data_IF_255178933648
#
_entry.id   IF_255178933648
#
_cell.length_a   1.000
_cell.length_b   1.000
_cell.length_c   1.000
_cell.angle_alpha   90.00
_cell.angle_beta   90.00
_cell.angle_gamma   90.00
#
_symmetry.space_group_name_H-M   'P 1'
#
loop_
_entity.id
_entity.type
_entity.pdbx_description
1 polymer ?
#
# COMPACT_ATOMS: atom_id res chain seq x y z
N UNK A 1 -33.04 -35.17 28.49
CA UNK A 1 -32.30 -34.86 29.39
C UNK A 1 -31.90 -33.67 28.86
N UNK A 2 -32.55 -32.84 29.76
CA UNK A 2 -33.08 -31.40 29.97
C UNK A 2 -31.57 -30.98 30.24
N UNK A 3 -31.25 -29.98 29.42
CA UNK A 3 -29.26 -29.11 30.23
C UNK A 3 -30.39 -28.12 30.64
N UNK A 4 -30.42 -27.65 31.64
CA UNK A 4 -30.63 -26.32 31.84
C UNK A 4 -29.49 -25.30 31.78
N UNK A 5 -30.12 -24.41 30.28
CA UNK A 5 -29.08 -23.36 30.59
C UNK A 5 -29.69 -22.40 31.79
N UNK A 6 -29.22 -22.33 32.16
CA UNK A 6 -28.72 -21.16 33.42
C UNK A 6 -28.01 -19.96 33.61
N UNK A 7 -28.22 -19.14 32.81
CA UNK A 7 -27.86 -17.79 33.00
C UNK A 7 -26.29 -16.80 32.29
N UNK A 8 -26.27 -17.35 31.24
CA UNK A 8 -25.84 -16.38 30.45
C UNK A 8 -26.46 -15.75 29.37
N UNK A 9 -26.04 -14.22 29.64
CA UNK A 9 -26.56 -13.21 28.63
C UNK A 9 -26.61 -13.71 27.79
N UNK A 10 -27.84 -13.67 26.47
CA UNK A 10 -27.47 -13.70 25.17
C UNK A 10 -26.44 -12.86 24.30
N UNK A 11 -25.10 -13.16 24.33
CA UNK A 11 -24.05 -12.67 23.38
C UNK A 11 -24.55 -12.69 21.84
N UNK A 12 -25.02 -11.33 21.38
CA UNK A 12 -25.35 -11.52 19.92
C UNK A 12 -24.34 -12.51 18.85
N UNK A 13 -25.17 -12.71 18.52
CA UNK A 13 -23.74 -13.65 16.97
C UNK A 13 -22.67 -13.02 16.58
N UNK A 14 -22.74 -11.90 16.45
CA UNK A 14 -21.84 -10.36 16.10
C UNK A 14 -20.77 -10.50 17.39
N UNK A 15 -21.09 -10.37 18.94
CA UNK A 15 -20.51 -9.85 19.61
C UNK A 15 -19.70 -11.69 19.94
N UNK A 16 -20.15 -12.62 19.56
CA UNK A 16 -20.08 -14.02 19.60
C UNK A 16 -18.74 -14.30 18.61
N UNK A 17 -18.75 -13.72 17.62
CA UNK A 17 -17.82 -14.08 16.53
C UNK A 17 -16.99 -13.28 15.50
N UNK A 18 -17.04 -11.96 16.37
CA UNK A 18 -16.36 -10.88 15.66
C UNK A 18 -15.35 -10.78 16.85
N UNK A 19 -13.95 -10.97 16.22
CA UNK A 19 -13.36 -11.07 17.69
C UNK A 19 -13.32 -9.51 18.34
N UNK A 20 -13.00 -9.10 19.65
CA UNK A 20 -12.98 -7.95 20.28
C UNK A 20 -12.34 -6.78 18.93
N UNK A 21 -10.45 -7.37 19.16
CA UNK A 21 -9.69 -6.53 18.25
C UNK A 21 -10.75 -5.73 16.82
N UNK A 22 -11.62 -6.70 16.02
CA UNK A 22 -12.49 -5.87 14.99
C UNK A 22 -13.30 -4.66 15.59
N UNK A 23 -14.05 -5.27 16.73
CA UNK A 23 -14.96 -5.11 17.18
C UNK A 23 -15.25 -3.10 18.05
N UNK A 24 -13.37 -3.60 17.93
CA UNK A 24 -13.46 -1.77 18.85
C UNK A 24 -12.58 -0.92 17.85
N UNK A 25 -12.31 -1.54 16.39
CA UNK A 25 -12.33 -0.60 15.61
C UNK A 25 -13.08 0.36 15.21
N UNK A 26 -12.76 1.57 14.89
CA UNK A 26 -13.74 3.10 14.21
C UNK A 26 -13.38 2.77 12.26
N UNK A 27 -14.50 2.98 11.82
CA UNK A 27 -14.38 3.07 10.39
C UNK A 27 -13.48 4.11 10.28
N UNK A 28 -12.37 4.30 9.11
CA UNK A 28 -11.45 5.01 8.88
C UNK A 28 -12.55 6.15 8.01
N UNK A 29 -12.31 7.44 8.54
CA UNK A 29 -13.58 8.71 7.78
C UNK A 29 -13.35 8.67 6.78
N UNK A 30 -14.48 8.27 5.59
CA UNK A 30 -14.37 8.89 3.99
C UNK A 30 -15.85 9.52 3.91
N UNK A 31 -15.74 10.68 3.40
CA UNK A 31 -16.98 11.64 2.97
C UNK A 31 -16.74 11.71 1.46
N UNK A 32 -18.06 11.88 1.27
CA UNK A 32 -18.16 12.05 -0.61
C UNK A 32 -18.06 14.00 -0.73
N UNK A 33 -18.33 14.40 0.57
CA UNK A 33 -18.35 15.72 -0.18
C UNK A 33 -19.05 16.53 -1.01
N UNK A 34 -20.20 15.74 -1.37
CA UNK A 34 -21.04 15.97 -2.38
C UNK A 34 -21.82 17.75 -2.35
N UNK A 35 -21.13 18.45 -3.20
CA UNK A 35 -21.72 19.69 -3.52
C UNK A 35 -20.43 20.52 -2.82
N UNK A 36 -19.29 20.55 -2.18
CA UNK A 36 -18.35 20.98 -1.05
C UNK A 36 -16.56 20.98 -2.28
N UNK A 37 -16.52 22.11 -1.63
CA UNK A 37 -14.86 22.38 -2.34
C UNK A 37 -14.23 21.12 -1.60
N UNK A 38 -13.43 19.96 -2.02
CA UNK A 38 -13.07 18.95 -1.04
C UNK A 38 -11.63 19.38 -1.66
N UNK A 39 -10.98 18.87 0.15
CA UNK A 39 -9.43 19.26 -0.19
C UNK A 39 -9.17 18.00 0.77
N UNK A 40 -9.54 17.03 1.14
CA UNK A 40 -9.39 16.39 2.51
C UNK A 40 -8.85 14.84 2.14
N UNK A 41 -8.99 14.21 0.64
CA UNK A 41 -8.39 12.85 0.03
C UNK A 41 -7.59 12.96 -0.74
N UNK A 42 -6.21 14.08 -0.72
CA UNK A 42 -5.21 13.96 -1.43
C UNK A 42 -5.34 13.48 -2.95
N UNK A 43 -6.78 13.74 -3.77
CA UNK A 43 -6.86 13.53 -5.22
C UNK A 43 -6.16 14.74 -6.30
N UNK A 44 -5.51 13.95 -6.93
CA UNK A 44 -5.24 15.25 -8.18
C UNK A 44 -6.72 16.12 -8.63
N UNK A 45 -6.70 17.38 -8.73
CA UNK A 45 -8.06 18.17 -9.17
C UNK A 45 -8.08 18.22 -10.72
N UNK A 46 -7.36 18.10 -11.56
CA UNK A 46 -6.85 17.88 -12.95
C UNK A 46 -7.30 16.80 -13.58
N UNK A 47 -8.70 17.59 -14.74
CA UNK A 47 -9.43 16.31 -15.34
C UNK A 47 -8.43 16.04 -16.38
N UNK A 48 -8.44 14.85 -17.27
CA UNK A 48 -8.29 14.46 -18.76
C UNK A 48 -9.07 15.52 -19.58
N UNK A 49 -7.78 15.81 -20.76
CA UNK A 49 -8.67 16.72 -21.96
C UNK A 49 -9.40 15.81 -22.91
N UNK A 50 -10.74 16.11 -22.69
CA UNK A 50 -11.60 15.67 -23.78
C UNK A 50 -11.17 15.06 -25.23
N UNK A 51 -10.25 15.57 -25.74
CA UNK A 51 -9.63 14.73 -26.61
C UNK A 51 -9.23 13.42 -26.15
N UNK A 52 -8.28 13.24 -25.48
CA UNK A 52 -7.69 12.08 -24.59
C UNK A 52 -8.58 11.16 -23.70
N UNK A 53 -9.16 11.75 -23.28
CA UNK A 53 -10.66 11.12 -23.08
C UNK A 53 -11.63 9.73 -24.05
N UNK A 54 -11.80 10.77 -25.60
CA UNK A 54 -12.00 10.17 -26.34
C UNK A 54 -11.64 9.19 -26.54
N UNK A 55 -10.17 9.08 -26.77
CA UNK A 55 -9.35 8.27 -27.56
C UNK A 55 -8.98 6.87 -26.31
N UNK A 56 -8.57 7.37 -24.62
CA UNK A 56 -9.36 6.29 -24.04
C UNK A 56 -10.62 5.31 -23.87
N UNK A 57 -11.69 6.42 -23.81
CA UNK A 57 -12.86 5.49 -24.31
C UNK A 57 -12.88 4.43 -25.32
N UNK A 58 -12.68 4.81 -26.82
CA UNK A 58 -11.99 3.70 -27.96
C UNK A 58 -11.34 2.67 -27.00
N UNK A 59 -10.23 2.97 -26.34
CA UNK A 59 -9.41 1.78 -26.09
C UNK A 59 -10.27 0.67 -24.77
N UNK A 60 -11.40 1.88 -24.17
CA UNK A 60 -11.70 0.67 -23.41
C UNK A 60 -13.28 -0.02 -23.79
N UNK A 61 -13.71 0.41 -25.15
CA UNK A 61 -14.72 -0.40 -25.92
C UNK A 61 -14.35 -1.68 -26.85
N UNK A 62 -13.07 -1.99 -26.46
CA UNK A 62 -11.99 -3.20 -26.73
C UNK A 62 -11.93 -4.58 -26.17
N UNK A 63 -12.30 -3.80 -24.51
CA UNK A 63 -12.29 -4.80 -23.58
C UNK A 63 -13.17 -5.43 -23.38
N UNK A 64 -13.26 -6.98 -23.30
CA UNK A 64 -14.16 -7.75 -23.64
C UNK A 64 -14.21 -8.07 -21.89
N UNK A 65 -15.31 -7.82 -21.26
CA UNK A 65 -16.05 -7.78 -20.31
C UNK A 65 -16.83 -9.03 -19.42
N UNK A 66 -17.02 -9.71 -20.66
CA UNK A 66 -17.45 -10.96 -20.32
C UNK A 66 -16.86 -12.30 -19.82
N UNK A 67 -15.60 -11.60 -20.06
CA UNK A 67 -14.07 -12.81 -19.77
C UNK A 67 -13.49 -12.22 -18.00
N UNK A 68 -12.86 -12.91 -17.97
CA UNK A 68 -11.30 -12.99 -16.24
C UNK A 68 -10.97 -12.26 -17.62
N UNK A 69 -10.08 -10.94 -16.48
CA UNK A 69 -8.44 -10.54 -17.11
C UNK A 69 -7.38 -11.21 -17.23
N UNK A 70 -6.50 -10.93 -17.36
CA UNK A 70 -5.12 -11.61 -17.16
C UNK A 70 -4.70 -11.44 -16.13
N UNK A 71 -4.97 -13.18 -15.34
CA UNK A 71 -4.69 -12.50 -14.02
C UNK A 71 -3.06 -11.91 -13.45
N UNK A 72 -2.15 -11.89 -14.28
CA UNK A 72 -0.78 -10.99 -14.30
C UNK A 72 -0.92 -9.62 -14.43
N UNK A 73 -1.83 -9.49 -15.23
CA UNK A 73 -1.63 -7.96 -15.78
C UNK A 73 -0.32 -7.96 -16.84
N UNK A 74 -0.03 -8.96 -17.66
CA UNK A 74 1.14 -8.96 -18.28
C UNK A 74 1.99 -7.92 -19.31
N UNK A 75 1.15 -7.45 -19.95
CA UNK A 75 1.57 -6.16 -20.61
C UNK A 75 1.54 -4.71 -19.82
N UNK A 76 0.28 -4.65 -18.51
CA UNK A 76 0.52 -3.64 -17.84
C UNK A 76 2.05 -3.75 -16.79
N UNK A 77 1.89 -4.89 -16.43
CA UNK A 77 3.68 -5.39 -15.98
C UNK A 77 4.95 -4.53 -16.99
N UNK A 78 4.70 -5.16 -18.02
CA UNK A 78 5.83 -4.83 -18.80
C UNK A 78 5.88 -3.19 -18.94
N UNK A 79 5.11 -2.56 -19.45
CA UNK A 79 4.98 -1.14 -19.69
C UNK A 79 5.73 -0.93 -18.44
N UNK A 80 4.92 -0.76 -17.00
CA UNK A 80 5.46 -0.65 -15.63
C UNK A 80 6.83 -0.31 -15.58
N UNK A 81 7.27 -1.46 -15.72
CA UNK A 81 8.91 -1.70 -16.00
C UNK A 81 9.71 -0.83 -16.60
N UNK A 82 9.45 -0.81 -17.92
CA UNK A 82 9.77 0.33 -18.93
C UNK A 82 9.33 1.59 -18.22
N UNK A 83 8.16 2.05 -17.90
CA UNK A 83 7.82 3.48 -17.67
C UNK A 83 9.23 3.89 -16.01
N UNK A 84 9.38 2.61 -15.21
CA UNK A 84 9.74 2.60 -14.05
C UNK A 84 11.38 2.57 -14.16
N UNK A 85 11.76 2.04 -15.63
CA UNK A 85 13.69 2.01 -15.11
C UNK A 85 13.88 0.68 -14.70
N UNK A 86 13.12 -0.10 -14.48
CA UNK A 86 13.46 -1.57 -13.82
C UNK A 86 14.30 -2.54 -14.28
N UNK A 87 15.62 -2.63 -13.81
CA UNK A 87 16.17 -3.79 -13.95
C UNK A 87 15.61 -5.49 -13.63
N UNK A 88 15.83 -6.30 -14.45
CA UNK A 88 15.51 -7.32 -15.00
C UNK A 88 15.66 -8.45 -13.47
N UNK A 89 16.40 -7.67 -12.70
CA UNK A 89 16.79 -8.71 -11.27
C UNK A 89 15.43 -8.29 -10.25
N UNK A 90 14.68 -7.49 -10.18
CA UNK A 90 13.60 -6.71 -9.74
C UNK A 90 12.54 -7.53 -9.99
N UNK A 91 11.37 -7.72 -9.41
CA UNK A 91 10.20 -8.19 -9.45
C UNK A 91 9.02 -7.08 -9.24
N UNK A 92 8.04 -7.05 -10.02
CA UNK A 92 7.14 -6.11 -9.67
C UNK A 92 5.45 -7.11 -9.53
N UNK A 93 4.72 -6.66 -8.67
CA UNK A 93 3.65 -6.94 -8.45
C UNK A 93 2.32 -6.14 -8.13
N UNK A 94 1.30 -6.02 -8.96
CA UNK A 94 0.03 -5.17 -8.76
C UNK A 94 -0.75 -5.61 -8.04
N UNK A 95 -1.52 -4.41 -7.67
CA UNK A 95 -2.60 -4.30 -6.68
C UNK A 95 -3.82 -3.13 -6.42
N UNK A 96 -4.60 -3.40 -5.99
CA UNK A 96 -6.00 -2.88 -5.98
C UNK A 96 -5.75 -1.29 -4.92
N UNK A 97 -4.80 -0.30 -5.49
CA UNK A 97 -4.39 0.84 -4.77
C UNK A 97 -3.26 0.61 -3.93
N UNK A 98 -2.34 0.92 -3.53
CA UNK A 98 -1.35 0.60 -2.24
C UNK A 98 -1.81 0.47 -1.13
N UNK A 99 -3.29 0.46 -0.59
CA UNK A 99 -4.02 -0.41 0.30
C UNK A 99 -3.79 -2.48 0.49
N UNK A 100 -4.40 -2.36 -0.66
CA UNK A 100 -4.66 -3.71 -0.94
C UNK A 100 -2.76 -4.62 -1.01
N UNK A 101 -1.59 -3.51 -1.16
CA UNK A 101 -0.28 -4.23 -1.59
C UNK A 101 -0.07 -4.21 -0.13
N UNK A 102 -0.03 -3.26 0.97
CA UNK A 102 0.12 -2.93 2.72
C UNK A 102 -0.41 -3.71 3.01
N UNK A 103 -1.96 -4.56 2.85
CA UNK A 103 -2.74 -5.57 3.25
C UNK A 103 -1.60 -7.22 2.88
N UNK A 104 -1.33 -7.29 1.60
CA UNK A 104 -0.57 -8.22 1.35
C UNK A 104 0.13 -8.55 2.10
N UNK A 105 1.81 -7.99 2.45
CA UNK A 105 2.62 -7.75 2.80
C UNK A 105 2.17 -8.09 4.61
N UNK A 106 1.31 -7.17 5.36
CA UNK A 106 1.07 -7.30 6.68
C UNK A 106 0.34 -8.76 7.12
N UNK A 107 -0.29 -9.06 5.91
CA UNK A 107 -0.75 -10.45 5.97
C UNK A 107 0.15 -11.89 5.61
N UNK A 108 1.13 -11.64 4.56
CA UNK A 108 2.45 -12.67 4.82
C UNK A 108 2.85 -12.25 5.99
N UNK A 109 3.28 -11.56 6.53
CA UNK A 109 5.03 -11.27 7.34
C UNK A 109 3.85 -11.10 8.78
N UNK A 110 2.56 -10.26 9.32
CA UNK A 110 2.50 -10.16 10.46
C UNK A 110 1.64 -11.17 10.68
N UNK A 111 0.28 -10.86 11.72
CA UNK A 111 -0.36 -11.70 12.78
C UNK A 111 0.15 -12.21 14.12
N UNK A 112 -0.31 -12.71 15.20
CA UNK A 112 -0.11 -12.90 16.01
C UNK A 112 0.95 -13.49 16.57
N UNK A 113 1.92 -12.42 17.92
CA UNK A 113 3.38 -12.38 17.89
C UNK A 113 4.12 -12.36 16.97
N UNK A 114 3.76 -11.33 15.61
CA UNK A 114 4.67 -10.46 14.97
C UNK A 114 4.62 -8.81 15.41
N UNK A 115 5.72 -8.17 14.79
CA UNK A 115 5.41 -7.06 14.58
C UNK A 115 5.45 -6.01 14.16
N UNK A 116 4.91 -5.00 13.67
CA UNK A 116 4.87 -4.15 12.61
C UNK A 116 5.45 -2.60 13.06
N UNK A 117 6.42 -1.90 12.38
CA UNK A 117 6.88 -1.30 13.31
C UNK A 117 6.52 0.27 12.05
N UNK A 118 6.24 1.60 12.66
CA UNK A 118 6.23 2.89 11.59
C UNK A 118 7.11 3.79 12.96
N UNK A 119 7.78 4.93 12.13
CA UNK A 119 7.59 6.42 12.25
C UNK A 119 6.12 7.24 12.67
N UNK A 120 5.67 7.61 13.53
CA UNK A 120 4.64 7.90 13.94
C UNK A 120 4.54 9.83 13.87
N UNK A 121 3.69 10.55 14.09
CA UNK A 121 2.40 10.17 13.01
C UNK A 121 2.66 10.13 11.68
N UNK A 122 1.98 9.05 11.35
CA UNK A 122 1.97 8.62 9.73
C UNK A 122 0.78 8.01 8.57
N UNK A 123 0.70 7.10 7.79
CA UNK A 123 -0.24 6.76 7.03
C UNK A 123 -0.70 6.03 8.29
N UNK A 124 -2.33 6.06 8.17
CA UNK A 124 -3.12 5.45 9.28
C UNK A 124 -3.52 3.91 8.81
N UNK A 125 -3.20 3.35 7.76
CA UNK A 125 -3.38 2.24 7.29
C UNK A 125 -2.73 1.11 7.93
N UNK A 126 -1.45 1.39 8.34
CA UNK A 126 -0.40 0.44 8.81
C UNK A 126 -0.75 -0.24 9.94
N UNK A 127 -1.34 1.02 11.01
CA UNK A 127 -1.65 0.28 12.10
C UNK A 127 -2.92 0.03 12.12
N UNK A 128 -3.90 0.09 11.23
CA UNK A 128 -5.67 -0.31 11.22
C UNK A 128 -5.33 -1.82 10.74
N UNK A 129 -4.59 -2.30 9.48
CA UNK A 129 -4.03 -3.33 9.39
C UNK A 129 -3.39 -4.57 10.15
N UNK A 130 -2.41 -3.58 10.79
CA UNK A 130 -1.78 -4.83 11.55
C UNK A 130 -2.92 -4.73 13.07
N UNK A 131 -4.00 -4.42 13.52
CA UNK A 131 -4.77 -4.35 14.41
C UNK A 131 -5.59 -5.88 13.72
N UNK A 132 -5.69 -5.40 12.27
CA UNK A 132 -6.99 -6.66 11.81
C UNK A 132 -6.33 -7.51 11.90
N UNK A 133 -5.03 -7.72 11.54
CA UNK A 133 -4.30 -9.28 11.40
C UNK A 133 -4.02 -9.50 12.68
N UNK A 134 -4.31 -9.15 13.69
CA UNK A 134 -3.76 -9.10 15.06
C UNK A 134 -2.28 -9.37 15.31
N UNK A 135 -1.66 -8.70 14.69
CA UNK A 135 -0.11 -7.93 14.94
C UNK A 135 0.19 -7.30 15.64
N UNK A 136 1.50 -7.28 16.41
CA UNK A 136 1.49 -6.20 17.48
C UNK A 136 1.99 -4.82 16.51
N UNK A 137 1.49 -3.33 16.89
CA UNK A 137 1.85 -2.31 15.98
C UNK A 137 2.59 -1.59 16.87
N UNK A 138 4.19 -1.27 16.53
CA UNK A 138 5.13 -0.32 17.60
C UNK A 138 4.87 0.85 16.79
N UNK A 139 4.48 2.34 17.14
CA UNK A 139 4.41 3.34 16.29
C UNK A 139 6.15 4.33 17.12
N UNK A 140 6.88 4.30 16.60
CA UNK A 140 7.58 5.56 17.33
C UNK A 140 7.50 6.74 16.92
N UNK A 141 7.88 7.80 17.93
CA UNK A 141 7.38 9.05 17.72
C UNK A 141 8.49 9.68 16.63
N UNK A 142 7.95 10.48 15.83
CA UNK A 142 8.67 11.34 15.03
C UNK A 142 9.29 12.95 15.85
N UNK A 143 10.33 13.45 15.66
CA UNK A 143 10.68 14.56 16.46
C UNK A 143 9.67 15.84 16.21
N UNK A 144 10.06 16.67 17.16
CA UNK A 144 9.09 17.97 16.87
C UNK A 144 8.55 18.44 15.08
N UNK A 145 9.84 18.32 14.53
CA UNK A 145 9.18 19.22 13.23
C UNK A 145 9.18 17.43 12.36
N UNK A 146 9.02 16.68 13.18
CA UNK A 146 8.17 15.07 12.14
C UNK A 146 9.15 14.71 11.22
N UNK A 147 10.41 15.00 10.97
CA UNK A 147 11.16 14.35 11.16
C UNK A 147 11.49 12.45 11.69
N UNK A 148 12.52 11.58 10.78
CA UNK A 148 12.44 9.97 11.69
C UNK A 148 13.44 10.61 13.07
N UNK A 149 13.12 10.10 14.11
CA UNK A 149 13.64 9.91 15.15
C UNK A 149 14.78 8.68 15.01
N UNK A 150 15.98 8.66 14.26
CA UNK A 150 16.91 7.83 13.69
C UNK A 150 17.12 7.15 14.99
N UNK A 151 17.64 7.71 15.91
CA UNK A 151 18.13 6.94 17.25
C UNK A 151 16.99 6.45 18.01
N UNK A 152 15.74 6.65 18.03
CA UNK A 152 14.65 6.47 18.90
C UNK A 152 14.20 4.98 18.07
N UNK A 153 13.96 5.13 16.47
CA UNK A 153 13.71 4.28 15.60
C UNK A 153 14.74 2.41 15.43
N UNK A 154 15.87 3.18 15.63
CA UNK A 154 16.97 1.68 15.90
C UNK A 154 16.92 0.82 17.18
N UNK A 155 16.41 2.40 17.86
CA UNK A 155 16.29 1.02 19.84
C UNK A 155 15.21 0.20 19.70
N UNK A 156 14.13 1.11 18.81
CA UNK A 156 13.07 0.05 18.87
C UNK A 156 13.05 -0.97 17.70
N UNK A 157 13.94 -1.16 16.79
CA UNK A 157 13.60 -1.90 16.02
C UNK A 157 15.03 -3.33 16.53
N UNK A 158 15.81 -2.81 17.21
CA UNK A 158 16.64 -3.75 18.24
C UNK A 158 15.90 -4.64 19.44
N UNK A 159 14.99 -3.69 20.28
CA UNK A 159 13.79 -4.09 21.43
C UNK A 159 12.80 -5.12 21.04
N UNK A 160 12.52 -4.58 19.40
CA UNK A 160 10.97 -5.54 19.19
C UNK A 160 11.06 -6.96 17.87
N UNK A 161 12.19 -6.12 17.37
CA UNK A 161 12.81 -7.23 16.30
C UNK A 161 11.36 -7.59 15.21
N UNK A 162 11.19 -5.97 14.44
CA UNK A 162 10.00 -6.24 13.60
C UNK A 162 9.92 -7.00 12.47
N UNK A 163 9.14 -7.74 12.00
CA UNK A 163 8.96 -8.22 10.92
C UNK A 163 9.02 -7.37 9.61
N UNK A 164 8.41 -6.39 9.73
CA UNK A 164 7.89 -5.39 8.68
C UNK A 164 8.07 -3.64 9.22
N UNK A 165 8.76 -3.00 8.33
CA UNK A 165 8.79 -1.66 8.99
C UNK A 165 8.79 -0.61 7.89
N UNK A 166 7.42 -0.13 7.94
CA UNK A 166 6.59 1.00 7.00
C UNK A 166 8.11 2.88 7.02
N UNK A 167 7.96 2.89 6.03
CA UNK A 167 8.69 4.28 6.14
C UNK A 167 7.52 5.03 5.09
N UNK A 168 7.32 6.38 4.94
CA UNK A 168 6.61 7.13 4.04
C UNK A 168 7.55 8.02 3.48
N UNK A 169 7.38 7.73 2.39
CA UNK A 169 8.41 8.61 1.47
C UNK A 169 7.67 9.36 0.19
N UNK A 170 7.23 10.51 0.74
CA UNK A 170 7.16 11.57 1.61
C UNK A 170 6.10 10.72 2.75
N UNK A 171 6.01 11.73 3.92
CA UNK A 171 5.30 11.05 4.80
C UNK A 171 3.75 11.77 4.74
N UNK A 172 2.46 11.02 4.97
CA UNK A 172 1.23 11.19 5.51
C UNK A 172 1.09 11.29 6.86
N UNK A 173 0.58 12.29 7.84
CA UNK A 173 -0.04 13.78 7.30
C UNK A 173 0.89 14.69 6.98
N UNK A 174 2.35 14.55 7.40
CA UNK A 174 3.48 15.30 7.39
C UNK A 174 4.15 16.15 6.27
N UNK A 175 4.34 16.04 5.34
CA UNK A 175 4.91 15.53 4.29
C UNK A 175 6.29 15.87 4.07
N UNK A 176 7.16 15.22 5.13
CA UNK A 176 8.58 15.12 5.27
C UNK A 176 9.26 13.72 4.52
N UNK A 177 10.12 13.79 4.19
CA UNK A 177 10.71 13.14 3.01
C UNK A 177 11.86 12.55 4.07
N UNK A 178 11.69 11.11 4.19
CA UNK A 178 13.09 10.24 4.49
C UNK A 178 14.70 10.32 3.46
N UNK A 179 15.59 10.51 4.26
CA UNK A 179 16.78 10.81 4.05
C UNK A 179 17.18 9.77 3.63
N UNK A 180 18.47 9.59 2.81
CA UNK A 180 19.09 8.51 2.56
C UNK A 180 20.05 7.63 3.68
N UNK A 181 20.66 8.31 4.46
CA UNK A 181 21.26 7.68 5.96
C UNK A 181 19.58 7.10 6.55
N UNK A 182 18.56 8.11 6.78
CA UNK A 182 17.83 7.08 7.45
C UNK A 182 17.23 5.74 6.62
N UNK A 183 17.00 5.65 5.80
CA UNK A 183 16.36 4.18 4.90
C UNK A 183 18.08 3.03 5.11
N UNK A 184 19.36 3.81 4.47
CA UNK A 184 20.20 2.76 4.81
C UNK A 184 20.07 2.01 6.32
N UNK A 185 20.52 3.10 7.48
CA UNK A 185 20.45 2.73 8.36
C UNK A 185 19.38 1.93 9.51
N UNK A 186 17.97 1.85 8.53
CA UNK A 186 17.04 1.16 9.13
C UNK A 186 17.53 -0.10 7.86
N UNK A 187 17.92 -0.25 7.26
CA UNK A 187 18.04 -1.16 5.82
C UNK A 187 18.89 -2.27 6.79
N UNK A 188 20.03 -1.46 7.41
CA UNK A 188 21.13 -2.51 7.98
C UNK A 188 20.56 -3.16 9.34
N UNK A 189 20.46 -2.11 9.91
CA UNK A 189 19.26 -2.85 11.21
C UNK A 189 18.67 -3.80 11.37
N UNK A 190 17.28 -4.07 10.15
CA UNK A 190 16.51 -4.22 10.02
C UNK A 190 16.19 -6.27 9.91
N UNK A 191 15.90 -6.94 10.82
CA UNK A 191 16.41 -8.73 10.47
C UNK A 191 15.01 -8.34 9.71
N UNK A 192 13.56 -7.75 9.58
CA UNK A 192 12.48 -8.13 8.85
C UNK A 192 12.61 -7.30 7.28
N UNK A 193 11.32 -7.09 6.79
CA UNK A 193 11.40 -6.28 5.62
C UNK A 193 10.88 -4.64 5.77
N UNK A 194 11.86 -4.14 4.57
CA UNK A 194 11.60 -2.66 4.96
C UNK A 194 10.81 -2.13 3.79
N UNK A 195 9.66 -1.44 3.86
CA UNK A 195 9.11 -1.16 2.92
C UNK A 195 8.88 0.52 2.99
N UNK A 196 9.46 0.93 1.33
CA UNK A 196 9.11 2.59 1.60
C UNK A 196 8.09 2.62 0.54
N UNK A 197 7.17 3.33 1.35
CA UNK A 197 5.35 3.70 0.49
C UNK A 197 5.90 4.91 0.22
N UNK A 198 6.28 4.89 -0.99
CA UNK A 198 6.32 5.94 -2.39
C UNK A 198 5.01 6.46 -2.99
N UNK A 199 3.76 6.62 -2.28
CA UNK A 199 2.71 7.08 -2.86
C UNK A 199 2.32 8.14 -3.44
N UNK A 200 2.94 9.44 -2.81
CA UNK A 200 3.39 10.82 -2.96
C UNK A 200 4.72 11.02 -3.45
N UNK A 201 5.37 10.05 -4.52
CA UNK A 201 6.52 9.89 -4.75
C UNK A 201 6.33 11.00 -6.14
N UNK A 202 5.27 11.12 -7.32
CA UNK A 202 4.95 12.10 -8.07
C UNK A 202 5.30 13.54 -7.66
N UNK A 203 5.16 13.97 -6.18
CA UNK A 203 5.18 15.32 -5.75
C UNK A 203 6.63 15.24 -5.34
N UNK A 204 7.55 14.36 -5.15
CA UNK A 204 9.20 14.19 -4.80
C UNK A 204 9.56 14.57 -5.63
N UNK A 205 10.37 14.58 -6.41
CA UNK A 205 12.20 14.66 -6.97
C UNK A 205 12.94 13.73 -6.74
N UNK A 206 12.64 12.86 -5.71
CA UNK A 206 13.33 11.84 -4.73
C UNK A 206 12.88 10.50 -4.69
N UNK A 207 13.80 9.36 -5.10
CA UNK A 207 13.21 7.81 -4.87
C UNK A 207 13.91 7.03 -4.60
N UNK A 208 13.91 5.77 -3.94
CA UNK A 208 14.81 5.08 -3.20
C UNK A 208 14.30 3.14 -4.41
N UNK A 209 13.76 3.79 -5.03
CA UNK A 209 14.21 2.79 -6.67
C UNK A 209 15.02 2.04 -7.41
N UNK A 210 16.15 2.82 -7.27
CA UNK A 210 17.19 2.46 -7.59
C UNK A 210 18.23 1.92 -6.39
N UNK A 211 17.49 1.80 -5.54
CA UNK A 211 18.12 0.95 -3.98
C UNK A 211 17.22 -0.34 -4.24
N UNK A 212 16.12 -0.54 -5.21
CA UNK A 212 15.91 -2.01 -5.15
C UNK A 212 16.53 -3.13 -6.23
N UNK A 213 16.67 -4.11 -5.40
CA UNK A 213 17.70 -4.96 -6.20
C UNK A 213 19.19 -5.11 -5.44
N UNK A 214 19.77 -4.09 -4.85
CA UNK A 214 21.02 -4.51 -3.88
C UNK A 214 20.70 -4.43 -2.29
N UNK A 215 19.14 -4.30 -2.05
CA UNK A 215 18.68 -4.87 -0.86
C UNK A 215 17.88 -5.82 -0.74
N UNK A 216 18.27 -7.20 -0.49
CA UNK A 216 17.06 -8.61 -0.27
C UNK A 216 16.11 -8.39 0.71
N UNK A 217 16.16 -7.49 1.12
CA UNK A 217 14.60 -6.73 2.25
C UNK A 217 14.37 -5.40 2.16
N UNK A 218 14.68 -5.04 0.75
CA UNK A 218 13.67 -3.37 0.81
C UNK A 218 12.65 -3.85 -0.21
N UNK A 219 11.61 -3.20 -0.49
CA UNK A 219 9.90 -3.30 -0.75
C UNK A 219 9.78 -1.52 -1.26
N UNK A 220 9.18 -1.50 -2.55
CA UNK A 220 9.36 0.07 -2.52
C UNK A 220 7.81 0.13 -3.15
N UNK A 221 6.81 0.44 -2.29
CA UNK A 221 4.99 0.96 -3.21
C UNK A 221 5.02 2.13 -3.97
N UNK A 222 4.09 2.23 -5.04
CA UNK A 222 3.81 3.16 -5.40
C UNK A 222 1.93 3.40 -5.97
N UNK A 223 1.65 4.05 -6.31
CA UNK A 223 0.34 4.01 -6.20
C UNK A 223 -0.08 5.23 -7.29
N UNK A 224 -1.24 4.87 -8.31
CA UNK A 224 -1.60 5.64 -9.50
C UNK A 224 -2.84 6.61 -8.93
N UNK A 225 -2.75 6.32 -7.48
CA UNK A 225 -4.27 7.49 -7.00
C UNK A 225 -4.11 8.77 -7.32
N UNK A 226 -2.56 8.74 -6.54
CA UNK A 226 -1.80 10.82 -6.44
C UNK A 226 -1.48 11.31 -7.76
N UNK A 227 -1.40 10.39 -8.82
CA UNK A 227 -1.06 10.52 -10.78
C UNK A 227 -2.85 10.90 -10.95
N UNK A 228 -3.98 11.27 -10.09
CA UNK A 228 -5.30 11.57 -10.81
C UNK A 228 -6.07 10.29 -11.13
N UNK A 229 -5.92 8.96 -11.28
CA UNK A 229 -6.06 8.09 -11.23
C UNK A 229 -6.56 7.18 -10.34
N UNK A 230 -6.91 7.97 -8.96
CA UNK A 230 -7.64 7.47 -7.67
C UNK A 230 -8.96 6.45 -7.76
N UNK A 231 -9.83 6.60 -9.17
CA UNK A 231 -10.84 5.92 -9.02
C UNK A 231 -10.46 4.48 -9.91
N UNK A 232 -9.28 4.52 -10.62
CA UNK A 232 -8.69 3.21 -10.84
C UNK A 232 -8.62 2.15 -9.90
N UNK A 233 -8.08 2.63 -8.90
CA UNK A 233 -7.24 1.67 -7.96
C UNK A 233 -6.70 0.84 -7.92
N UNK A 234 -5.52 1.22 -8.58
CA UNK A 234 -4.13 0.73 -9.02
C UNK A 234 -3.23 1.36 -8.11
N UNK A 235 -2.08 0.20 -7.72
CA UNK A 235 -1.29 0.36 -7.12
C UNK A 235 0.43 -0.76 -7.39
N UNK A 236 1.52 -0.72 -7.67
CA UNK A 236 2.41 -1.53 -7.55
C UNK A 236 3.11 -1.72 -6.45
N UNK A 237 3.46 -2.48 -6.20
CA UNK A 237 5.36 -2.57 -5.29
C UNK A 237 6.19 -3.20 -6.43
N UNK A 238 7.88 -3.20 -6.09
CA UNK A 238 8.91 -3.36 -6.23
C UNK A 238 9.66 -3.87 -5.54
N UNK A 239 10.50 -5.06 -5.57
CA UNK A 239 11.10 -6.01 -5.07
C UNK A 239 12.20 -7.00 -5.07
N UNK A 240 12.99 -7.28 -4.21
CA UNK A 240 12.91 -9.32 -4.53
C UNK A 240 12.03 -10.03 -5.31
N UNK A 241 12.25 -10.82 -6.42
CA UNK A 241 11.83 -11.75 -6.30
C UNK A 241 11.06 -13.06 -5.63
N UNK A 242 11.80 -13.38 -4.47
CA UNK A 242 11.25 -14.23 -3.67
C UNK A 242 10.45 -13.52 -2.71
N UNK A 243 10.36 -12.33 -2.53
CA UNK A 243 9.25 -11.62 -1.60
C UNK A 243 7.90 -11.88 -2.45
N UNK A 244 7.90 -11.26 -3.50
CA UNK A 244 6.61 -11.41 -4.51
C UNK A 244 6.34 -12.27 -4.91
N UNK A 245 7.25 -13.69 -4.71
CA UNK A 245 6.34 -14.81 -5.20
C UNK A 245 5.71 -14.97 -3.42
N UNK A 246 6.01 -14.99 -2.43
CA UNK A 246 5.36 -15.14 -1.56
C UNK A 246 4.29 -14.38 -0.96
N UNK A 247 4.46 -13.16 -1.65
CA UNK A 247 3.36 -12.06 -2.11
C UNK A 247 1.85 -12.61 -2.76
N UNK A 248 2.39 -13.54 -3.82
CA UNK A 248 1.65 -13.54 -4.73
C UNK A 248 0.44 -15.45 -4.23
N UNK A 249 0.92 -15.82 -3.31
CA UNK A 249 0.38 -16.77 -2.76
C UNK A 249 -0.81 -16.27 -1.90
N UNK A 250 -0.85 -15.15 -1.12
CA UNK A 250 -2.12 -14.55 -0.55
C UNK A 250 -2.70 -13.43 -1.74
N UNK A 251 -2.56 -13.46 -2.49
CA UNK A 251 -3.24 -12.17 -3.45
C UNK A 251 -4.55 -13.23 -4.14
N UNK A 252 -5.60 -12.49 -4.49
CA UNK A 252 -6.28 -12.96 -5.14
C UNK A 252 -6.58 -13.11 -6.59
N UNK A 253 -6.95 -14.26 -7.00
CA UNK A 253 -6.94 -14.36 -8.74
C UNK A 253 -7.47 -13.26 -9.22
N UNK A 254 -7.26 -12.75 -10.44
CA UNK A 254 -7.56 -11.24 -11.27
C UNK A 254 -8.20 -10.64 -10.32
N UNK A 255 -7.59 -9.67 -9.31
CA UNK A 255 -8.07 -8.88 -8.36
C UNK A 255 -7.60 -7.38 -9.19
N UNK A 256 -7.38 -7.63 -10.42
CA UNK A 256 -6.78 -6.15 -10.96
C UNK A 256 -7.76 -6.68 -12.49
N UNK A 257 -9.06 -5.60 -12.21
CA UNK A 257 -9.93 -6.30 -13.01
C UNK A 257 -9.26 -5.20 -14.62
N UNK A 258 -10.24 -6.11 -16.07
CA UNK A 258 -9.28 -5.62 -17.08
C UNK A 258 -9.58 -4.21 -17.72
N UNK A 259 -11.02 -3.21 -17.22
CA UNK A 259 -10.87 -1.71 -17.45
C UNK A 259 -9.55 -1.33 -16.73
N UNK A 260 -9.20 -1.85 -15.56
CA UNK A 260 -7.88 -0.92 -14.58
C UNK A 260 -6.73 -1.45 -15.29
N UNK A 261 -6.76 -2.54 -16.27
CA UNK A 261 -5.58 -3.20 -16.96
C UNK A 261 -5.36 -2.27 -17.66
N UNK A 262 -6.35 -1.67 -18.83
CA UNK A 262 -6.24 -0.94 -20.01
C UNK A 262 -6.12 0.27 -20.10
N UNK A 263 -7.30 1.14 -18.99
CA UNK A 263 -6.72 2.16 -18.44
C UNK A 263 -5.61 3.02 -18.33
N UNK A 264 -5.06 2.16 -17.20
CA UNK A 264 -3.62 2.31 -17.01
C UNK A 264 -2.56 2.21 -18.35
N UNK A 265 -2.63 1.30 -18.67
CA UNK A 265 -1.84 1.43 -19.87
C UNK A 265 -2.01 2.60 -20.91
N UNK A 266 -3.22 3.10 -20.97
CA UNK A 266 -3.37 4.31 -21.82
C UNK A 266 -2.28 5.01 -21.37
N UNK A 267 -2.83 5.25 -20.39
CA UNK A 267 -2.07 6.27 -19.21
C UNK A 267 -0.79 6.15 -19.25
N UNK A 268 -0.06 4.85 -19.23
CA UNK A 268 1.27 5.23 -19.52
C UNK A 268 2.15 5.38 -20.65
N UNK A 269 1.24 5.61 -22.26
CA UNK A 269 1.44 5.92 -22.98
C UNK A 269 1.40 7.49 -23.52
N UNK A 270 0.56 8.18 -22.53
CA UNK A 270 0.27 9.78 -22.78
C UNK A 270 0.70 10.59 -21.39
N UNK A 271 1.87 9.70 -20.97
CA UNK A 271 2.31 10.84 -19.82
C UNK A 271 2.85 11.83 -19.62
N UNK A 272 3.16 11.77 -20.95
CA UNK A 272 3.97 13.18 -21.44
C UNK A 272 2.57 14.68 -20.51
N UNK A 273 1.33 14.12 -20.74
CA UNK A 273 -0.16 15.03 -20.29
C UNK A 273 -0.27 15.16 -18.61
N UNK A 274 0.42 14.34 -18.02
CA UNK A 274 0.79 14.24 -16.37
C UNK A 274 1.37 14.64 -15.08
#
# INVERSE_FOLDING_TARGET
MKRSLSGESFKSPVSRWVPARIRNLSLYPASTGKGMLKLDAMENPYVWPEDIRRLWQQELHKVPLNCYPDPQASALREQLKKWCGLNSNVGLMLGNGSDELIQIIAMTLGGPDRVILAPEPSFAMYSLIAQVIGAQYVGVRRTANFDIDLPALLDAIDEHNPCCIFLAHPNNPTGNLCTPEVVERVLDAAGGLVVLDEAYHAFSRSTFLDLVGDHDNLIVIRTFSKLGLAALRLGFLVGPKDWLAEFDKVRLPYNINALTQASVCFALHHMDWF
#
